data_IF_830519068698
#
_entry.id   IF_830519068698
#
_cell.length_a   1.000
_cell.length_b   1.000
_cell.length_c   1.000
_cell.angle_alpha   90.00
_cell.angle_beta   90.00
_cell.angle_gamma   90.00
#
_symmetry.space_group_name_H-M   'P 1'
#
loop_
_entity.id
_entity.type
_entity.pdbx_description
1 polymer ?
#
# COMPACT_ATOMS: atom_id res chain seq x y z
N UNK A 1 32.45 44.42 20.15
CA UNK A 1 32.42 43.38 20.41
C UNK A 1 30.95 42.66 20.05
N UNK A 2 30.66 41.82 19.34
CA UNK A 2 29.19 41.26 18.74
C UNK A 2 28.65 40.56 19.65
N UNK A 3 27.88 40.77 20.58
CA UNK A 3 27.08 39.59 21.13
C UNK A 3 26.41 38.65 20.72
N UNK A 4 26.80 37.30 21.16
CA UNK A 4 27.01 35.93 20.51
C UNK A 4 25.02 35.71 20.98
N UNK A 5 24.05 35.38 19.97
CA UNK A 5 23.17 34.48 20.58
C UNK A 5 23.21 32.96 21.17
N UNK A 6 22.83 32.88 22.04
CA UNK A 6 23.00 31.76 22.63
C UNK A 6 22.78 30.53 22.20
N UNK A 7 23.41 29.96 21.71
CA UNK A 7 23.35 28.46 20.63
C UNK A 7 22.39 27.14 21.58
N UNK A 8 22.38 27.38 22.82
CA UNK A 8 21.09 26.38 23.35
C UNK A 8 19.75 26.51 23.05
N UNK A 9 19.33 27.80 22.52
CA UNK A 9 17.79 27.74 22.43
C UNK A 9 17.84 27.15 21.05
N UNK A 10 18.31 27.13 20.19
CA UNK A 10 18.59 26.36 18.53
C UNK A 10 18.48 25.07 18.48
N UNK A 11 19.26 24.46 19.62
CA UNK A 11 19.44 23.02 19.87
C UNK A 11 18.60 22.35 20.23
N UNK A 12 17.93 23.24 21.46
CA UNK A 12 16.31 22.70 22.29
C UNK A 12 15.01 22.23 20.71
N UNK A 13 14.99 23.53 19.92
CA UNK A 13 13.98 23.23 18.77
C UNK A 13 14.10 22.18 17.78
N UNK A 14 15.63 22.03 17.49
CA UNK A 14 15.79 20.75 16.80
C UNK A 14 15.32 19.74 17.07
N UNK A 15 15.81 19.28 18.69
CA UNK A 15 15.31 18.55 19.45
C UNK A 15 14.40 17.52 19.57
N UNK A 16 13.31 19.06 19.98
CA UNK A 16 12.10 18.43 19.44
C UNK A 16 11.22 18.33 18.37
N UNK A 17 11.74 18.99 17.12
CA UNK A 17 11.18 19.48 16.10
C UNK A 17 11.31 17.61 15.47
N UNK A 18 12.99 16.86 15.81
CA UNK A 18 13.29 15.75 15.66
C UNK A 18 12.68 14.68 16.36
N UNK A 19 12.23 14.95 17.70
CA UNK A 19 11.38 13.88 18.31
C UNK A 19 9.82 13.87 17.94
N UNK A 20 9.32 15.20 17.44
CA UNK A 20 8.20 14.91 16.79
C UNK A 20 7.81 14.29 15.28
N UNK A 21 9.02 14.47 14.74
CA UNK A 21 9.08 13.74 13.57
C UNK A 21 9.45 12.45 13.40
N UNK A 22 10.10 11.86 14.42
CA UNK A 22 9.92 10.20 14.67
C UNK A 22 9.21 9.79 15.35
N UNK A 23 8.59 10.39 16.21
CA UNK A 23 7.04 10.04 16.83
C UNK A 23 5.77 9.72 15.85
N UNK A 24 5.50 10.55 14.35
CA UNK A 24 5.32 10.77 13.25
C UNK A 24 5.42 9.70 12.37
N UNK A 25 6.79 9.53 12.51
CA UNK A 25 7.17 8.36 11.37
C UNK A 25 6.93 6.95 12.04
N UNK A 26 7.28 6.87 13.09
CA UNK A 26 6.34 5.73 14.41
C UNK A 26 4.99 5.71 13.80
N UNK A 27 4.23 6.69 14.33
CA UNK A 27 2.73 6.23 14.00
C UNK A 27 2.48 5.90 12.52
N UNK A 28 2.95 6.62 11.47
CA UNK A 28 2.70 6.16 10.11
C UNK A 28 3.36 4.67 9.69
N UNK A 29 4.16 4.15 10.66
CA UNK A 29 4.99 2.62 10.33
C UNK A 29 3.28 1.66 11.34
N UNK A 30 2.97 2.49 12.08
CA UNK A 30 2.01 1.70 12.50
C UNK A 30 0.87 1.51 12.02
N UNK A 31 -0.13 2.16 10.73
CA UNK A 31 -0.63 1.78 9.88
C UNK A 31 -0.84 0.70 9.84
N UNK A 32 -1.59 -0.42 10.02
CA UNK A 32 -1.77 -1.65 9.18
C UNK A 32 -2.09 -1.42 7.74
N UNK A 33 -1.28 -1.74 6.94
CA UNK A 33 -1.84 -1.69 5.15
C UNK A 33 -2.78 -2.19 4.90
N UNK A 34 -2.97 -1.96 3.81
CA UNK A 34 -4.40 -2.23 3.75
C UNK A 34 -4.47 -3.68 3.61
N UNK A 35 -5.16 -4.26 4.07
CA UNK A 35 -5.58 -5.67 4.27
C UNK A 35 -6.21 -6.25 3.01
N UNK A 36 -5.32 -6.44 1.50
CA UNK A 36 -6.36 -6.64 0.47
C UNK A 36 -6.46 -8.25 0.53
N UNK A 37 -8.34 -8.41 0.77
CA UNK A 37 -8.38 -9.76 1.12
C UNK A 37 -8.38 -10.54 -1.03
N UNK A 38 -7.54 -11.57 -0.43
CA UNK A 38 -7.12 -12.37 -2.06
C UNK A 38 -7.51 -13.41 -2.00
N UNK A 39 -8.73 -13.90 -3.16
CA UNK A 39 -8.84 -15.57 -3.08
C UNK A 39 -8.45 -15.90 -4.27
N UNK A 40 -8.14 -17.17 -4.70
CA UNK A 40 -7.81 -18.07 -5.63
C UNK A 40 -8.87 -19.49 -6.17
N UNK A 41 -9.17 -18.84 -7.17
CA UNK A 41 -10.02 -20.21 -7.90
C UNK A 41 -9.50 -20.63 -9.20
N UNK A 42 -8.88 -22.15 -8.74
CA UNK A 42 -8.15 -22.65 -9.60
C UNK A 42 -9.18 -23.34 -10.82
N UNK A 43 -10.36 -23.47 -10.48
CA UNK A 43 -11.10 -24.19 -11.62
C UNK A 43 -11.84 -23.14 -12.44
N UNK A 44 -11.67 -21.76 -12.41
CA UNK A 44 -12.67 -21.10 -12.84
C UNK A 44 -11.96 -20.52 -14.38
N UNK A 45 -12.62 -20.19 -15.44
CA UNK A 45 -12.50 -19.91 -16.73
C UNK A 45 -11.57 -18.72 -16.91
N UNK A 46 -11.25 -18.41 -17.76
CA UNK A 46 -10.18 -16.80 -17.99
C UNK A 46 -11.24 -16.28 -18.62
N UNK A 47 -12.26 -16.35 -18.08
CA UNK A 47 -13.33 -15.09 -18.89
C UNK A 47 -14.22 -14.32 -18.16
N UNK A 48 -14.79 -13.20 -18.83
CA UNK A 48 -15.60 -12.04 -17.90
C UNK A 48 -16.03 -11.54 -18.51
N UNK A 49 -17.75 -11.35 -18.45
CA UNK A 49 -18.54 -10.73 -19.37
C UNK A 49 -18.48 -11.26 -20.90
N UNK A 50 -18.31 -12.65 -20.81
CA UNK A 50 -18.43 -12.59 -22.49
C UNK A 50 -16.94 -12.52 -22.92
N UNK A 51 -15.80 -11.53 -22.44
CA UNK A 51 -14.63 -11.46 -22.64
C UNK A 51 -13.35 -12.55 -22.55
N UNK A 52 -12.96 -13.43 -23.21
CA UNK A 52 -11.30 -14.38 -22.73
C UNK A 52 -10.64 -13.76 -22.53
N UNK A 53 -10.04 -13.84 -21.59
CA UNK A 53 -8.64 -13.23 -20.60
C UNK A 53 -7.32 -14.35 -20.84
N UNK A 54 -6.24 -14.31 -21.30
CA UNK A 54 -4.90 -15.12 -21.76
C UNK A 54 -4.64 -14.40 -20.19
N UNK A 55 -3.48 -15.94 -20.25
CA UNK A 55 -2.71 -15.81 -18.65
C UNK A 55 -1.80 -14.89 -18.61
N UNK A 56 -1.74 -13.94 -17.45
CA UNK A 56 -1.42 -12.73 -16.93
C UNK A 56 -2.11 -11.53 -17.16
N UNK A 57 -3.55 -11.74 -17.98
CA UNK A 57 -4.20 -11.06 -18.30
C UNK A 57 -4.90 -10.21 -16.62
N UNK A 58 -5.23 -9.14 -16.35
CA UNK A 58 -6.25 -8.70 -15.66
C UNK A 58 -6.88 -8.01 -16.02
N UNK A 59 -8.55 -8.07 -15.13
CA UNK A 59 -9.96 -6.96 -15.63
C UNK A 59 -10.19 -6.95 -14.01
N UNK A 60 -10.67 -5.58 -14.21
CA UNK A 60 -11.33 -5.14 -12.95
C UNK A 60 -13.55 -5.83 -12.87
N UNK A 61 -13.65 -6.36 -11.71
CA UNK A 61 -15.03 -7.23 -11.55
C UNK A 61 -15.93 -5.83 -11.47
N UNK A 62 -17.16 -6.29 -11.05
CA UNK A 62 -17.97 -5.38 -11.14
C UNK A 62 -18.33 -5.58 -9.38
N UNK A 63 -17.95 -6.38 -8.81
CA UNK A 63 -17.63 -5.74 -7.02
C UNK A 63 -16.37 -5.36 -6.93
N UNK A 64 -15.81 -4.40 -7.80
CA UNK A 64 -14.51 -3.64 -7.33
C UNK A 64 -12.98 -4.46 -6.98
N UNK A 65 -13.39 -6.02 -7.90
CA UNK A 65 -12.14 -6.70 -7.62
C UNK A 65 -11.20 -7.06 -8.77
N UNK A 66 -9.75 -6.78 -8.53
CA UNK A 66 -8.79 -7.07 -10.04
C UNK A 66 -8.44 -8.22 -9.58
N UNK A 67 -9.37 -8.87 -10.79
CA UNK A 67 -8.90 -10.52 -10.98
C UNK A 67 -7.67 -10.46 -12.14
N UNK A 68 -6.80 -11.41 -12.11
CA UNK A 68 -6.06 -12.03 -12.96
C UNK A 68 -6.21 -13.39 -13.42
N UNK A 69 -5.84 -13.70 -14.36
CA UNK A 69 -6.29 -15.11 -15.30
C UNK A 69 -4.85 -15.81 -14.59
N UNK A 70 -4.38 -16.84 -14.08
CA UNK A 70 -3.16 -17.56 -13.26
C UNK A 70 -2.97 -18.82 -13.65
N UNK A 71 -2.16 -19.49 -14.19
CA UNK A 71 -1.83 -21.31 -13.85
C UNK A 71 -2.10 -22.23 -13.41
N UNK A 72 -2.59 -22.88 -13.30
CA UNK A 72 -2.33 -23.81 -14.81
C UNK A 72 -3.68 -23.80 -15.81
N UNK A 73 -4.71 -22.62 -14.90
CA UNK A 73 -6.05 -21.91 -15.28
C UNK A 73 -6.79 -21.65 -14.40
N UNK A 74 -6.64 -20.84 -13.64
CA UNK A 74 -7.33 -20.43 -12.45
C UNK A 74 -7.51 -18.51 -12.15
N UNK A 75 -8.29 -18.36 -11.81
CA UNK A 75 -8.48 -17.00 -11.53
C UNK A 75 -8.30 -16.30 -10.22
N UNK A 76 -7.58 -15.70 -9.70
CA UNK A 76 -6.89 -14.76 -8.60
C UNK A 76 -7.68 -13.47 -8.52
N UNK A 77 -8.39 -12.76 -7.54
CA UNK A 77 -9.07 -12.09 -7.51
C UNK A 77 -8.49 -11.27 -6.01
N UNK A 78 -8.32 -9.93 -5.93
CA UNK A 78 -8.12 -8.83 -4.54
C UNK A 78 -8.62 -7.99 -4.74
N UNK A 79 -8.93 -7.16 -3.37
CA UNK A 79 -9.66 -5.92 -3.56
C UNK A 79 -8.98 -4.66 -3.60
N UNK A 80 -9.38 -4.13 -4.41
CA UNK A 80 -8.52 -2.60 -4.71
C UNK A 80 -9.02 -1.49 -4.06
#
# INVERSE_FOLDING_TARGET
>A
SPAQPSMAMQAQKMRCAWGRLCLLLSLLLQLPGSQAKCYFQAKAPCEYEGKQFSLGESWLSTNCLLCTCLHPIGVGCCET
#
